data_IF_361085655139
#
_entry.id   IF_361085655139
#
_cell.length_a   1.000
_cell.length_b   1.000
_cell.length_c   1.000
_cell.angle_alpha   90.00
_cell.angle_beta   90.00
_cell.angle_gamma   90.00
#
_symmetry.space_group_name_H-M   'P 1'
#
loop_
_entity.id
_entity.type
_entity.pdbx_description
1 polymer ?
#
# COMPACT_ATOMS: atom_id res chain seq x y z
N UNK A 1 8.94 -30.22 28.70
CA UNK A 1 7.47 -29.03 28.86
C UNK A 1 8.05 -27.38 28.58
N UNK A 2 9.01 -27.14 28.86
CA UNK A 2 9.55 -25.58 28.73
C UNK A 2 9.83 -25.18 27.44
N UNK A 3 10.59 -26.47 26.57
CA UNK A 3 10.68 -26.06 24.94
C UNK A 3 9.48 -25.83 23.70
N UNK A 4 8.19 -26.70 24.80
CA UNK A 4 7.16 -27.07 23.86
C UNK A 4 6.41 -25.35 23.94
N UNK A 5 6.59 -24.85 25.48
CA UNK A 5 6.07 -22.99 25.57
C UNK A 5 6.92 -22.03 24.91
N UNK A 6 7.66 -22.41 24.08
CA UNK A 6 8.77 -21.33 23.63
C UNK A 6 8.00 -21.76 22.02
N UNK A 7 7.57 -22.73 21.31
CA UNK A 7 7.48 -23.01 20.31
C UNK A 7 6.16 -22.13 19.88
N UNK A 8 4.94 -22.18 20.86
CA UNK A 8 4.09 -21.65 20.60
C UNK A 8 3.76 -20.08 20.53
N UNK A 9 4.49 -19.01 20.99
CA UNK A 9 5.20 -18.22 21.14
C UNK A 9 5.56 -17.42 19.66
N UNK A 10 6.20 -18.45 19.02
CA UNK A 10 6.88 -17.95 17.84
C UNK A 10 5.73 -17.88 16.69
N UNK A 11 4.44 -18.33 16.31
CA UNK A 11 3.51 -18.69 15.68
C UNK A 11 2.67 -17.52 15.90
N UNK A 12 2.53 -16.11 17.01
CA UNK A 12 1.46 -15.43 16.94
C UNK A 12 2.30 -14.13 16.30
N UNK A 13 3.23 -13.81 15.65
CA UNK A 13 4.37 -12.82 15.41
C UNK A 13 3.55 -12.91 13.92
N UNK A 14 2.98 -13.74 12.92
CA UNK A 14 2.45 -13.16 11.78
C UNK A 14 1.61 -12.92 11.23
N UNK A 15 1.26 -11.66 11.77
CA UNK A 15 0.37 -10.56 11.22
C UNK A 15 0.93 -9.93 9.98
N UNK A 16 -0.28 -10.14 8.99
CA UNK A 16 -0.09 -9.90 7.98
C UNK A 16 0.22 -8.15 8.11
N UNK A 17 1.28 -7.53 8.17
CA UNK A 17 1.19 -5.40 7.56
C UNK A 17 0.93 -5.40 6.36
N UNK A 18 -0.64 -5.64 6.12
CA UNK A 18 -1.16 -5.28 5.01
C UNK A 18 -1.32 -3.41 4.89
N UNK A 19 0.01 -3.51 3.96
CA UNK A 19 -0.27 -1.99 3.46
C UNK A 19 -1.76 -1.92 2.68
N UNK A 20 -2.41 -0.83 2.53
CA UNK A 20 -3.37 -0.56 2.20
C UNK A 20 -3.10 -0.10 0.61
N UNK A 21 -3.16 -1.72 -0.04
CA UNK A 21 -2.50 -1.24 -1.81
C UNK A 21 -3.99 -1.60 -2.48
N UNK A 22 -4.26 -0.71 -3.52
CA UNK A 22 -5.45 -1.01 -4.21
C UNK A 22 -4.96 -0.98 -5.70
N UNK A 23 -5.57 -1.95 -6.47
CA UNK A 23 -5.27 -1.75 -8.19
C UNK A 23 -6.58 -1.59 -8.50
N UNK A 24 -6.83 -0.46 -9.71
CA UNK A 24 -7.60 -0.42 -10.53
C UNK A 24 -7.35 -0.43 -11.90
N UNK A 25 -8.32 -2.00 -12.37
CA UNK A 25 -7.65 -2.07 -14.33
C UNK A 25 -8.99 -1.02 -14.69
N UNK A 26 -8.38 -0.57 -15.83
CA UNK A 26 -9.82 0.28 -16.84
C UNK A 26 -9.62 -1.13 -17.86
N UNK A 27 -11.31 -0.87 -18.33
CA UNK A 27 -12.12 -2.05 -19.09
C UNK A 27 -11.58 -2.94 -20.05
N UNK A 28 -10.72 -2.01 -20.28
CA UNK A 28 -9.77 -3.19 -22.18
C UNK A 28 -8.56 -3.83 -21.13
N UNK A 29 -8.41 -3.76 -20.14
CA UNK A 29 -7.01 -4.26 -18.74
C UNK A 29 -5.96 -3.76 -19.60
N UNK A 30 -5.48 -2.25 -20.33
CA UNK A 30 -4.29 -2.39 -20.70
C UNK A 30 -3.91 -0.95 -20.10
N UNK A 31 -4.87 0.00 -19.24
CA UNK A 31 -4.64 0.86 -18.42
C UNK A 31 -4.87 0.00 -16.51
N UNK A 32 -3.64 0.32 -16.01
CA UNK A 32 -3.53 -0.28 -14.53
C UNK A 32 -3.26 1.32 -13.71
N UNK A 33 -3.92 1.11 -12.85
CA UNK A 33 -3.44 2.37 -11.33
C UNK A 33 -3.27 1.44 -10.49
N UNK A 34 -1.94 1.57 -9.79
CA UNK A 34 -1.87 1.29 -8.28
C UNK A 34 -1.56 2.04 -7.41
N UNK A 35 -2.20 2.24 -6.51
CA UNK A 35 -2.09 2.70 -5.25
C UNK A 35 -1.42 1.72 -4.25
N UNK A 36 -0.86 2.98 -3.14
CA UNK A 36 -0.22 2.39 -2.56
C UNK A 36 -0.01 3.76 -1.53
N UNK A 37 0.40 3.59 -0.19
CA UNK A 37 0.71 3.83 1.33
C UNK A 37 2.21 4.03 1.13
N UNK A 38 3.35 4.33 0.83
CA UNK A 38 4.49 4.66 1.00
C UNK A 38 5.15 5.60 2.27
N UNK A 39 5.50 4.53 3.29
CA UNK A 39 6.05 5.75 4.03
C UNK A 39 4.85 6.63 5.05
N UNK A 40 3.54 5.67 5.20
CA UNK A 40 2.66 6.92 5.27
C UNK A 40 1.85 7.75 4.17
N UNK A 41 2.70 8.00 3.10
CA UNK A 41 1.84 8.80 2.59
C UNK A 41 1.22 8.24 1.12
N UNK A 42 -0.24 8.18 0.70
CA UNK A 42 -0.51 8.17 -0.45
C UNK A 42 0.40 8.73 -1.69
N UNK A 43 0.51 7.27 -2.74
CA UNK A 43 1.06 7.25 -3.45
C UNK A 43 0.19 6.38 -5.06
N UNK A 44 0.43 6.78 -5.83
CA UNK A 44 0.24 5.88 -7.13
C UNK A 44 0.76 6.40 -8.44
N UNK A 45 0.42 4.75 -9.15
CA UNK A 45 1.78 4.97 -10.27
C UNK A 45 0.74 4.25 -11.48
N UNK A 46 1.07 4.14 -12.66
CA UNK A 46 0.29 4.04 -13.99
C UNK A 46 1.33 3.38 -14.62
N UNK A 47 0.15 1.93 -15.10
CA UNK A 47 0.98 1.39 -16.46
C UNK A 47 -0.02 1.29 -17.23
N UNK A 48 0.66 1.48 -18.70
CA UNK A 48 0.07 1.37 -20.33
C UNK A 48 0.69 -0.19 -20.88
N UNK A 49 -0.24 -0.61 -20.65
CA UNK A 49 0.16 -1.95 -21.96
C UNK A 49 1.30 -2.85 -21.37
N UNK A 50 1.73 -2.86 -19.69
CA UNK A 50 2.26 -3.68 -18.85
C UNK A 50 3.77 -2.57 -18.38
N UNK A 51 3.20 -1.41 -19.75
CA UNK A 51 4.75 -0.17 -19.14
C UNK A 51 4.55 0.92 -18.59
N UNK A 52 5.25 1.33 -17.37
CA UNK A 52 5.54 2.48 -16.85
C UNK A 52 4.86 3.87 -17.49
N UNK A 53 3.78 4.54 -17.66
CA UNK A 53 4.00 5.32 -17.42
C UNK A 53 3.65 6.97 -16.90
N UNK A 54 3.62 6.20 -15.68
CA UNK A 54 3.64 7.26 -14.49
C UNK A 54 4.16 6.74 -13.38
N UNK A 55 5.43 6.91 -12.81
CA UNK A 55 6.00 6.85 -11.39
C UNK A 55 5.13 6.51 -10.52
N UNK A 56 5.65 6.37 -9.07
CA UNK A 56 4.99 6.95 -7.93
C UNK A 56 4.80 8.24 -7.92
N UNK A 57 3.41 8.73 -7.96
CA UNK A 57 3.22 10.27 -7.69
C UNK A 57 2.31 10.25 -6.52
N UNK A 58 2.78 11.40 -5.78
CA UNK A 58 2.12 11.48 -4.89
C UNK A 58 0.69 12.24 -4.78
N UNK A 59 0.10 11.95 -4.08
CA UNK A 59 -1.43 12.15 -3.52
C UNK A 59 -1.66 13.32 -1.78
N UNK A 60 -2.99 14.04 -1.84
CA UNK A 60 -2.68 14.44 -0.85
C UNK A 60 -2.77 15.93 -0.92
N UNK A 61 -3.37 16.64 0.12
CA UNK A 61 -3.35 17.97 0.17
C UNK A 61 -2.92 18.05 1.82
N UNK A 62 -2.67 20.38 2.13
CA UNK A 62 -2.78 20.39 2.97
C UNK A 62 -4.09 21.39 3.82
N UNK A 63 -4.80 21.53 4.60
CA UNK A 63 -5.63 22.43 4.32
C UNK A 63 -5.70 22.69 5.77
N UNK A 64 -6.24 24.17 6.17
CA UNK A 64 -6.44 24.56 7.35
C UNK A 64 -7.10 23.64 9.17
N UNK A 65 -7.82 22.78 8.49
CA UNK A 65 -8.38 21.78 9.32
C UNK A 65 -7.78 20.65 9.62
N UNK A 66 -6.57 20.30 8.51
CA UNK A 66 -5.48 19.31 8.88
C UNK A 66 -5.39 18.54 7.52
N UNK A 67 -3.90 18.23 7.80
CA UNK A 67 -3.23 17.28 7.07
C UNK A 67 -3.08 16.07 5.95
N UNK A 68 -3.65 16.38 5.33
CA UNK A 68 -4.21 14.80 4.42
C UNK A 68 -3.14 14.41 3.62
N UNK A 69 -1.65 14.73 3.57
CA UNK A 69 -0.83 14.34 2.36
C UNK A 69 -0.08 13.16 3.30
N UNK A 70 -0.20 13.35 4.28
CA UNK A 70 0.62 12.15 4.95
C UNK A 70 -0.43 11.05 6.18
N UNK A 71 -0.03 9.77 6.92
CA UNK A 71 -0.55 9.51 7.45
C UNK A 71 -2.15 9.07 7.38
N UNK A 72 -2.53 8.68 6.19
CA UNK A 72 -3.93 7.87 6.31
C UNK A 72 -3.73 6.36 6.58
#
# INVERSE_FOLDING_TARGET
>A
MKKFCIFSIIQFIALPLFAQQAAVTGPDSRLKLDFQLQDGKPVYSVTYDGKTVLENSPLGFVSNIGDFSRQM
#
